data_IF_637146024582
#
_entry.id   IF_637146024582
#
_cell.length_a   1.000
_cell.length_b   1.000
_cell.length_c   1.000
_cell.angle_alpha   90.00
_cell.angle_beta   90.00
_cell.angle_gamma   90.00
#
_symmetry.space_group_name_H-M   'P 1'
#
loop_
_entity.id
_entity.type
_entity.pdbx_description
1 polymer ?
#
# COMPACT_ATOMS: atom_id res chain seq x y z
N UNK A 1 9.85 -15.12 -21.19
CA UNK A 1 8.99 -14.10 -20.32
C UNK A 1 10.10 -14.07 -19.16
N UNK A 2 10.64 -13.04 -18.69
CA UNK A 2 11.73 -12.42 -17.99
C UNK A 2 10.99 -12.20 -16.30
N UNK A 3 10.87 -13.12 -15.64
CA UNK A 3 10.20 -13.05 -14.28
C UNK A 3 10.31 -10.65 -13.79
N UNK A 4 9.54 -10.54 -13.28
CA UNK A 4 9.82 -8.65 -12.76
C UNK A 4 8.78 -9.05 -11.66
N UNK A 5 9.01 -8.00 -10.43
CA UNK A 5 8.66 -7.89 -9.55
C UNK A 5 7.82 -6.37 -10.15
N UNK A 6 6.77 -5.75 -10.62
CA UNK A 6 6.32 -4.59 -10.56
C UNK A 6 5.51 -3.95 -9.84
N UNK A 7 4.89 -4.64 -8.74
CA UNK A 7 4.16 -4.33 -7.30
C UNK A 7 4.66 -5.00 -6.08
N UNK A 8 4.52 -3.98 -5.33
CA UNK A 8 5.15 -4.49 -3.93
C UNK A 8 4.26 -4.01 -3.11
N UNK A 9 3.24 -5.16 -2.42
CA UNK A 9 1.97 -4.35 -1.14
C UNK A 9 2.61 -4.51 0.19
N UNK A 10 2.43 -3.63 1.10
CA UNK A 10 2.76 -3.42 2.59
C UNK A 10 1.40 -3.30 3.31
N UNK A 11 1.05 -4.19 4.27
CA UNK A 11 -0.01 -3.64 5.10
C UNK A 11 0.57 -2.93 6.11
N UNK A 12 -0.19 -1.97 6.91
CA UNK A 12 0.35 -1.37 7.58
C UNK A 12 -1.01 -1.03 8.47
N UNK A 13 -0.98 0.10 9.76
CA UNK A 13 -1.78 -0.21 11.12
C UNK A 13 -2.48 1.39 10.81
N UNK A 14 -1.53 2.13 10.10
CA UNK A 14 -1.71 3.42 10.20
C UNK A 14 -1.72 3.89 8.57
N UNK A 15 -2.66 4.07 7.45
CA UNK A 15 -2.42 4.45 5.71
C UNK A 15 -2.58 5.89 6.09
N UNK A 16 -2.75 6.68 6.54
CA UNK A 16 -2.41 8.02 6.64
C UNK A 16 -1.27 8.59 7.04
N UNK A 17 -0.71 8.11 8.45
CA UNK A 17 0.70 8.17 8.81
C UNK A 17 1.69 7.48 7.68
N UNK A 18 1.53 6.15 7.40
CA UNK A 18 2.40 5.77 5.94
C UNK A 18 2.37 6.48 4.75
N UNK A 19 0.98 7.11 4.10
CA UNK A 19 1.15 8.01 3.09
C UNK A 19 2.21 9.05 3.28
N UNK A 20 2.08 10.04 4.65
CA UNK A 20 2.51 11.22 4.99
C UNK A 20 4.28 10.52 4.94
N UNK A 21 4.83 9.36 5.50
CA UNK A 21 6.00 9.03 5.52
C UNK A 21 6.42 9.13 4.57
N UNK A 22 5.77 8.13 3.26
CA UNK A 22 6.43 8.04 1.85
C UNK A 22 6.42 9.17 0.83
N UNK A 23 5.17 9.94 0.68
CA UNK A 23 4.92 11.57 0.40
C UNK A 23 5.74 12.74 0.69
N UNK A 24 5.59 12.96 2.06
CA UNK A 24 6.37 14.08 2.92
C UNK A 24 7.88 13.42 3.25
N UNK A 25 7.78 12.56 3.84
CA UNK A 25 9.37 12.04 4.32
C UNK A 25 10.46 11.72 3.01
N UNK A 26 9.78 10.98 2.49
CA UNK A 26 10.71 10.54 1.42
C UNK A 26 10.38 11.07 0.16
N UNK A 27 9.69 11.50 -0.22
CA UNK A 27 9.24 12.67 -1.47
C UNK A 27 8.98 11.94 -2.31
N UNK A 28 8.40 10.37 -2.09
CA UNK A 28 7.75 9.86 -3.02
C UNK A 28 6.27 9.76 -3.83
N UNK A 29 5.71 9.89 -5.43
CA UNK A 29 5.33 10.30 -5.98
C UNK A 29 3.84 9.61 -6.23
N UNK A 30 2.59 10.35 -5.00
CA UNK A 30 1.55 9.33 -5.24
C UNK A 30 0.20 10.31 -5.69
N UNK A 31 -0.95 9.75 -5.93
CA UNK A 31 -1.87 10.48 -6.03
C UNK A 31 -2.91 10.55 -4.82
N UNK A 32 -2.34 10.31 -3.52
CA UNK A 32 -3.15 10.21 -2.51
C UNK A 32 -3.35 8.50 -2.28
N UNK A 33 -4.69 8.72 -1.24
CA UNK A 33 -4.99 7.74 -0.71
C UNK A 33 -6.47 7.45 -1.88
N UNK A 34 -6.96 6.41 -2.60
CA UNK A 34 -7.63 5.99 -3.13
C UNK A 34 -8.55 5.13 -2.89
N UNK A 35 -10.17 5.34 -3.33
CA UNK A 35 -10.50 3.64 -2.33
C UNK A 35 -11.12 3.91 -1.13
N UNK A 36 -11.74 5.15 -0.63
CA UNK A 36 -11.99 5.40 0.64
C UNK A 36 -13.70 4.71 0.65
N UNK A 37 -14.25 5.08 -0.42
CA UNK A 37 -15.45 4.87 -0.55
C UNK A 37 -16.44 3.19 -0.53
N UNK A 38 -14.90 2.21 -0.92
CA UNK A 38 -15.39 1.11 -0.83
C UNK A 38 -14.77 0.29 0.35
N UNK A 39 -15.58 -0.68 0.97
CA UNK A 39 -15.66 -0.95 2.41
C UNK A 39 -14.10 -1.87 1.86
N UNK A 40 -12.83 -1.68 2.81
CA UNK A 40 -11.49 -2.40 2.34
C UNK A 40 -10.91 -1.87 0.96
N UNK A 41 -11.27 -1.03 0.99
CA UNK A 41 -10.89 -0.81 -0.66
C UNK A 41 -9.44 0.46 -0.56
N UNK A 42 -9.23 1.20 0.62
CA UNK A 42 -8.37 2.18 1.12
C UNK A 42 -7.09 1.85 0.04
N UNK A 43 -6.68 2.71 -0.33
CA UNK A 43 -4.86 2.17 -0.55
C UNK A 43 -4.25 3.41 -1.04
N UNK A 44 -3.30 3.59 -0.77
CA UNK A 44 -2.16 4.74 -1.72
C UNK A 44 -1.39 4.18 -2.16
N UNK A 45 -1.00 4.43 -3.44
CA UNK A 45 0.02 3.93 -4.93
C UNK A 45 1.58 4.93 -4.48
N UNK A 46 2.28 4.45 -5.00
CA UNK A 46 3.73 5.09 -5.07
C UNK A 46 4.43 4.66 -5.94
N UNK A 47 4.95 5.74 -7.15
CA UNK A 47 5.70 5.12 -8.17
C UNK A 47 7.11 5.44 -8.26
N UNK A 48 7.78 4.19 -8.75
CA UNK A 48 9.24 4.09 -8.06
C UNK A 48 9.77 3.79 -9.66
N UNK A 49 10.70 4.28 -9.40
CA UNK A 49 12.06 3.62 -10.82
C UNK A 49 11.76 2.48 -11.48
N UNK A 50 11.76 2.12 -12.78
CA UNK A 50 11.64 0.52 -13.40
C UNK A 50 10.37 0.70 -14.00
N UNK A 51 9.59 1.35 -13.10
CA UNK A 51 7.61 0.65 -13.11
C UNK A 51 7.28 -0.10 -12.02
N UNK A 52 8.17 0.14 -11.15
CA UNK A 52 7.70 -1.01 -9.82
C UNK A 52 6.69 0.16 -9.20
N UNK A 53 5.84 -0.68 -8.51
CA UNK A 53 4.90 0.48 -7.59
C UNK A 53 4.95 -0.23 -6.56
N UNK A 54 4.71 1.00 -5.65
CA UNK A 54 4.47 0.42 -4.21
C UNK A 54 3.08 0.59 -3.80
N UNK A 55 2.65 -0.43 -3.40
CA UNK A 55 1.21 0.04 -2.98
C UNK A 55 1.13 -0.14 -0.78
N UNK A 56 0.75 0.42 -0.16
CA UNK A 56 0.30 0.14 1.09
C UNK A 56 -1.31 0.46 0.93
N UNK A 57 -1.56 -0.38 2.18
CA UNK A 57 -3.20 -0.51 2.42
C UNK A 57 -3.05 -1.20 3.94
N UNK A 58 -4.38 -0.93 4.95
CA UNK A 58 -4.57 -1.13 6.17
C UNK A 58 -3.92 -2.54 6.37
N UNK A 59 -3.53 -3.11 7.00
CA UNK A 59 -3.01 -4.44 7.14
C UNK A 59 -4.67 -5.30 7.60
N UNK A 60 -5.88 -4.60 8.11
CA UNK A 60 -6.93 -5.25 8.18
C UNK A 60 -7.58 -5.76 6.98
N UNK A 61 -7.50 -4.77 5.49
CA UNK A 61 -7.61 -4.69 4.61
C UNK A 61 -7.28 -5.46 3.50
N UNK A 62 -5.76 -5.73 3.80
CA UNK A 62 -4.90 -6.41 3.09
C UNK A 62 -4.95 -8.39 3.80
N UNK A 63 -5.02 -8.43 4.75
CA UNK A 63 -5.92 -9.31 5.34
C UNK A 63 -6.96 -10.20 5.01
N UNK A 64 -8.47 -9.26 4.55
CA UNK A 64 -9.76 -9.45 4.68
C UNK A 64 -9.41 -9.75 2.80
N UNK A 65 -8.54 -9.33 2.23
CA UNK A 65 -8.70 -9.40 0.35
C UNK A 65 -7.71 -10.81 0.34
N UNK A 66 -6.96 -11.33 1.17
CA UNK A 66 -6.12 -12.45 1.30
C UNK A 66 -6.73 -13.80 1.78
N UNK A 67 -7.89 -13.57 2.37
CA UNK A 67 -8.71 -14.40 3.36
C UNK A 67 -8.15 -15.13 4.31
N UNK A 68 -6.98 -14.55 4.75
CA UNK A 68 -6.09 -14.58 6.30
C UNK A 68 -6.38 -13.94 7.07
N UNK A 69 -6.22 -14.44 8.56
CA UNK A 69 -6.39 -13.68 9.84
C UNK A 69 -5.72 -12.84 9.56
N UNK A 70 -6.08 -11.21 9.83
CA UNK A 70 -5.25 -10.53 10.39
C UNK A 70 -3.76 -10.68 11.35
N UNK A 71 -2.18 -10.57 10.78
CA UNK A 71 -1.40 -10.82 11.48
C UNK A 71 -1.02 -9.67 12.36
N UNK A 72 -0.14 -10.05 13.42
CA UNK A 72 0.44 -9.21 14.30
C UNK A 72 1.26 -8.24 14.19
N UNK A 73 1.63 -6.98 14.21
CA UNK A 73 2.80 -6.22 14.04
C UNK A 73 3.86 -7.26 14.28
N UNK A 74 4.89 -6.62 13.93
CA UNK A 74 6.51 -7.19 13.54
C UNK A 74 6.89 -6.25 14.80
#
# INVERSE_FOLDING_TARGET
>A
MKQRITVLTLGVDDLERSLRFYRDGLGLATEGIIGREFEHGAVAFFELDGGLRLAVWPRESLAHDAGLPQSQPG
#
